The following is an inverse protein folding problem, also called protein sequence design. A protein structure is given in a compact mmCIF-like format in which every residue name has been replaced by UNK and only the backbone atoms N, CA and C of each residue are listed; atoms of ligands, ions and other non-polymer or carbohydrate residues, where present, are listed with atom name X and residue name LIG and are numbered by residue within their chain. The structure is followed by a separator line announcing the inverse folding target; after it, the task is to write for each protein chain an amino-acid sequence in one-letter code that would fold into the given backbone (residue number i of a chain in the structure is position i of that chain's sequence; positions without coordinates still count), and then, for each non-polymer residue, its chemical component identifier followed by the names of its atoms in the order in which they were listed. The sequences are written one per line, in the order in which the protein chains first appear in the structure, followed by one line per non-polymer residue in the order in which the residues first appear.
data_IF_728876448208
#
_entry.id   IF_728876448208
#
_cell.length_a   1.000
_cell.length_b   1.000
_cell.length_c   1.000
_cell.angle_alpha   90.00
_cell.angle_beta   90.00
_cell.angle_gamma   90.00
#
_symmetry.space_group_name_H-M   'P 1'
#
loop_
_entity.id
_entity.type
_entity.pdbx_description
1 polymer ?
#
# COMPACT_ATOMS: atom_id res chain seq x y z
N UNK A 1 -33.15 20.98 29.09
CA UNK A 1 -31.70 20.18 28.93
C UNK A 1 -32.09 18.98 28.21
N UNK A 2 -31.30 19.47 27.37
CA UNK A 2 -30.96 17.49 26.18
C UNK A 2 -30.73 16.57 27.53
N UNK A 3 -31.37 15.16 27.14
CA UNK A 3 -30.60 14.10 28.18
C UNK A 3 -29.28 13.95 27.34
N UNK A 4 -28.65 12.29 28.04
CA UNK A 4 -27.42 12.15 27.62
C UNK A 4 -27.52 12.09 26.18
N UNK A 5 -26.32 12.72 25.39
CA UNK A 5 -25.86 12.92 24.19
C UNK A 5 -25.54 10.98 23.61
N UNK A 6 -26.61 10.96 22.04
CA UNK A 6 -26.34 9.72 22.01
C UNK A 6 -25.26 9.57 20.47
N UNK A 7 -24.19 8.78 21.05
CA UNK A 7 -23.19 8.23 20.40
C UNK A 7 -23.24 7.36 19.30
N UNK A 8 -22.89 8.28 17.79
CA UNK A 8 -22.54 7.15 17.03
C UNK A 8 -21.02 7.34 16.71
N UNK A 9 -20.58 6.10 16.33
CA UNK A 9 -19.20 5.53 15.97
C UNK A 9 -19.01 5.16 14.73
N UNK A 10 -18.09 5.83 13.76
CA UNK A 10 -17.87 5.88 12.25
C UNK A 10 -16.34 5.23 12.66
N UNK A 11 -16.47 4.07 12.09
CA UNK A 11 -15.26 3.17 11.58
C UNK A 11 -13.93 3.64 10.57
N UNK A 12 -13.12 4.35 10.94
CA UNK A 12 -12.57 4.67 9.73
C UNK A 12 -11.04 3.96 9.70
N UNK A 13 -10.15 4.60 9.13
CA UNK A 13 -9.09 3.80 9.06
C UNK A 13 -7.91 5.58 8.87
N UNK A 14 -6.63 4.94 9.06
CA UNK A 14 -5.35 5.72 9.09
C UNK A 14 -5.46 5.94 7.39
N UNK A 15 -5.90 5.20 6.13
CA UNK A 15 -5.73 4.99 4.92
C UNK A 15 -6.58 5.88 4.83
N UNK A 16 -7.43 7.08 5.69
CA UNK A 16 -8.51 8.04 5.49
C UNK A 16 -7.48 9.51 4.96
N UNK A 17 -6.32 9.34 5.74
CA UNK A 17 -5.61 10.63 6.03
C UNK A 17 -4.48 10.60 5.36
N UNK A 18 -3.91 9.41 4.59
CA UNK A 18 -2.78 9.13 4.01
C UNK A 18 -3.34 7.98 2.72
N UNK A 19 -2.90 7.78 1.54
CA UNK A 19 -3.25 7.40 0.53
C UNK A 19 -1.93 6.24 0.37
N UNK A 20 -2.18 5.50 0.21
CA UNK A 20 -0.92 4.21 0.36
C UNK A 20 -0.24 3.69 -0.87
N UNK A 21 0.11 3.72 -1.75
CA UNK A 21 0.38 2.98 -3.09
C UNK A 21 0.24 1.30 -2.90
N UNK A 22 -0.29 0.93 -3.97
CA UNK A 22 -1.03 -0.03 -3.82
C UNK A 22 -2.15 -0.78 -2.88
N UNK A 23 -2.92 0.25 -2.30
CA UNK A 23 -4.11 0.63 -1.45
C UNK A 23 -4.77 1.86 -2.47
N UNK A 24 -4.62 2.31 -3.05
CA UNK A 24 -5.50 3.58 -4.04
C UNK A 24 -6.35 3.87 -3.53
N UNK A 25 -7.31 2.32 -4.30
CA UNK A 25 -8.72 2.58 -4.17
C UNK A 25 -9.13 2.24 -3.02
N UNK A 26 -8.98 1.71 -1.70
CA UNK A 26 -9.04 1.27 -0.39
C UNK A 26 -8.69 2.41 0.56
N UNK A 27 -7.48 3.76 -0.29
CA UNK A 27 -7.65 5.03 0.56
C UNK A 27 -8.71 5.90 0.00
N UNK A 28 -9.13 5.81 -1.31
CA UNK A 28 -9.89 6.66 -1.97
C UNK A 28 -11.36 6.16 -0.93
N UNK A 29 -11.79 5.02 -0.72
CA UNK A 29 -12.88 4.92 -0.18
C UNK A 29 -13.11 5.27 1.62
N UNK A 30 -11.61 5.21 2.23
CA UNK A 30 -11.72 5.42 3.58
C UNK A 30 -11.51 7.25 3.46
N UNK A 31 -11.01 7.91 2.50
CA UNK A 31 -11.27 9.19 2.33
C UNK A 31 -12.72 9.54 2.52
N UNK A 32 -13.83 9.13 1.41
CA UNK A 32 -14.72 9.20 1.76
C UNK A 32 -15.90 9.05 2.73
N UNK A 33 -15.19 8.10 3.27
CA UNK A 33 -15.72 7.63 4.68
C UNK A 33 -15.02 8.44 5.34
N UNK A 34 -14.15 9.12 5.97
CA UNK A 34 -13.53 10.75 6.62
C UNK A 34 -14.63 11.74 6.28
N UNK A 35 -15.12 12.10 5.13
CA UNK A 35 -15.71 13.37 4.62
C UNK A 35 -17.61 13.20 4.96
N UNK A 36 -17.68 11.57 4.89
CA UNK A 36 -19.04 11.57 5.54
C UNK A 36 -19.25 11.96 6.91
N UNK A 37 -18.15 11.07 7.89
CA UNK A 37 -17.68 11.36 9.24
C UNK A 37 -18.08 13.10 9.32
N UNK A 38 -17.49 13.88 9.05
CA UNK A 38 -16.97 15.24 9.15
C UNK A 38 -18.22 15.66 8.63
N UNK A 39 -19.36 15.49 7.95
CA UNK A 39 -20.85 16.12 7.36
C UNK A 39 -21.51 15.83 8.53
N UNK A 40 -21.92 13.97 9.09
CA UNK A 40 -22.69 14.10 10.08
C UNK A 40 -22.55 14.51 11.34
N UNK A 41 -21.13 14.87 11.41
CA UNK A 41 -20.54 15.44 12.98
C UNK A 41 -21.31 16.98 13.10
N UNK A 42 -21.82 17.33 11.86
CA UNK A 42 -23.03 18.52 12.00
C UNK A 42 -24.36 18.66 11.81
N UNK A 43 -24.57 17.46 11.05
CA UNK A 43 -25.80 17.37 10.74
C UNK A 43 -26.68 16.55 11.55
N UNK A 44 -26.03 16.24 12.34
CA UNK A 44 -26.70 15.14 13.88
C UNK A 44 -26.84 15.92 14.53
N UNK A 45 -26.40 17.44 15.09
CA UNK A 45 -26.64 17.87 16.02
C UNK A 45 -27.78 18.53 16.26
N UNK A 46 -28.69 18.81 15.80
CA UNK A 46 -29.70 19.05 15.43
C UNK A 46 -30.89 18.28 16.34
N UNK A 47 -30.40 17.13 16.43
CA UNK A 47 -30.87 15.66 16.95
C UNK A 47 -30.39 15.33 18.24
N UNK A 48 -29.26 16.34 18.98
CA UNK A 48 -28.66 15.93 19.77
C UNK A 48 -27.72 14.30 19.91
N UNK A 49 -27.10 13.93 18.90
CA UNK A 49 -26.61 12.59 18.42
C UNK A 49 -25.48 13.47 18.13
N UNK A 50 -24.38 12.74 18.78
CA UNK A 50 -22.52 13.31 19.20
C UNK A 50 -21.71 11.86 17.99
N UNK A 51 -21.00 12.65 17.09
CA UNK A 51 -20.21 11.71 16.22
C UNK A 51 -18.95 11.53 16.30
N UNK A 52 -18.46 10.70 16.37
CA UNK A 52 -17.24 10.14 16.82
C UNK A 52 -16.67 8.82 16.12
N UNK A 53 -15.39 9.33 15.75
CA UNK A 53 -14.06 8.56 14.62
C UNK A 53 -13.47 7.38 15.26
N UNK A 54 -13.06 6.73 15.03
CA UNK A 54 -12.40 5.63 15.45
C UNK A 54 -11.27 5.14 14.19
N UNK A 55 -9.90 5.95 14.01
CA UNK A 55 -9.35 5.46 13.29
C UNK A 55 -8.28 4.47 13.34
N UNK A 56 -8.72 3.31 13.08
CA UNK A 56 -7.36 2.17 13.39
C UNK A 56 -6.22 2.48 12.11
N UNK A 57 -5.15 2.11 12.66
CA UNK A 57 -3.76 1.41 11.57
C UNK A 57 -4.08 0.02 11.56
N UNK A 58 -2.52 -0.74 10.70
CA UNK A 58 -3.37 -1.84 10.73
C UNK A 58 -3.08 -2.57 11.83
N UNK A 59 -3.64 -3.86 12.22
CA UNK A 59 -3.85 -4.93 12.73
C UNK A 59 -4.04 -6.51 12.47
N UNK A 60 -3.42 -7.56 13.14
CA UNK A 60 -3.57 -8.76 12.54
C UNK A 60 -5.09 -9.38 12.95
N UNK A 61 -5.70 -9.47 11.81
CA UNK A 61 -7.20 -9.21 11.54
C UNK A 61 -7.47 -10.32 10.49
N UNK A 62 -8.81 -10.87 10.01
CA UNK A 62 -8.55 -11.58 8.64
C UNK A 62 -8.51 -10.58 7.45
N UNK A 63 -8.29 -9.54 7.24
CA UNK A 63 -8.48 -8.21 6.79
C UNK A 63 -6.60 -8.28 6.18
N UNK A 64 -6.20 -8.51 7.06
CA UNK A 64 -4.15 -7.95 7.13
C UNK A 64 -3.67 -9.69 6.78
N UNK A 65 -4.18 -10.51 6.73
CA UNK A 65 -3.89 -12.04 6.33
C UNK A 65 -3.28 -11.86 4.43
N UNK A 66 -1.81 -12.42 4.65
CA UNK A 66 -1.36 -12.45 3.58
C UNK A 66 -1.98 -13.05 2.51
N UNK A 67 -1.69 -14.63 2.96
CA UNK A 67 -2.46 -15.94 1.83
C UNK A 67 -3.63 -15.33 1.01
N UNK A 68 -5.27 -14.79 1.84
CA UNK A 68 -5.73 -13.98 1.47
C UNK A 68 -6.01 -13.05 0.53
N UNK A 69 -4.67 -11.65 0.31
CA UNK A 69 -4.76 -10.76 -0.01
C UNK A 69 -4.02 -11.74 -1.66
N UNK A 70 -3.10 -12.52 -1.19
CA UNK A 70 -2.24 -12.93 -2.88
C UNK A 70 -3.48 -13.44 -3.44
N UNK A 71 -4.00 -14.63 -2.70
CA UNK A 71 -4.93 -15.21 -4.02
C UNK A 71 -5.94 -14.10 -4.54
N UNK A 72 -6.54 -13.27 -3.79
CA UNK A 72 -7.29 -11.76 -4.01
C UNK A 72 -6.49 -11.21 -5.47
N UNK A 73 -5.12 -10.92 -5.48
CA UNK A 73 -4.55 -10.42 -6.51
C UNK A 73 -4.30 -11.34 -7.66
N UNK A 74 -4.08 -12.43 -7.09
CA UNK A 74 -3.88 -13.72 -8.76
C UNK A 74 -5.25 -13.86 -9.41
N UNK A 75 -6.00 -13.59 -8.51
CA UNK A 75 -7.45 -13.88 -9.26
C UNK A 75 -8.33 -12.49 -10.38
N UNK A 76 -7.50 -11.40 -9.45
CA UNK A 76 -7.86 -10.18 -10.24
C UNK A 76 -6.67 -10.12 -11.34
N UNK A 77 -5.33 -10.60 -11.34
CA UNK A 77 -4.70 -10.58 -12.63
C UNK A 77 -5.15 -11.31 -13.92
N UNK A 78 -5.78 -12.79 -13.32
CA UNK A 78 -6.20 -13.49 -14.28
C UNK A 78 -7.15 -12.58 -14.94
N UNK A 79 -8.51 -11.99 -14.45
CA UNK A 79 -9.52 -11.32 -14.67
C UNK A 79 -8.53 -9.87 -15.67
N UNK A 80 -7.97 -9.72 -15.48
CA UNK A 80 -7.25 -8.47 -15.93
C UNK A 80 -7.16 -8.39 -17.45
N UNK A 81 -7.48 -7.56 -18.41
CA UNK A 81 -6.89 -7.95 -20.01
C UNK A 81 -6.43 -7.83 -20.45
N UNK A 82 -6.10 -8.38 -21.44
CA UNK A 82 -4.63 -8.79 -22.15
C UNK A 82 -3.49 -7.65 -21.92
N UNK A 83 -3.92 -6.73 -23.04
CA UNK A 83 -3.49 -5.20 -22.79
C UNK A 83 -2.72 -4.89 -21.77
N UNK A 84 -3.25 -4.91 -20.23
CA UNK A 84 -3.11 -4.59 -18.63
C UNK A 84 -1.66 -5.90 -18.20
N UNK A 85 -2.13 -6.76 -18.94
CA UNK A 85 -1.15 -8.07 -18.86
C UNK A 85 0.70 -7.92 -19.13
N UNK A 86 -0.14 -7.31 -20.68
CA UNK A 86 1.14 -7.20 -21.03
C UNK A 86 1.90 -5.73 -20.76
N UNK A 87 1.04 -4.82 -20.66
CA UNK A 87 2.07 -3.85 -20.07
C UNK A 87 2.65 -3.88 -19.08
N UNK A 88 1.95 -4.78 -17.92
CA UNK A 88 2.85 -4.81 -16.53
C UNK A 88 3.88 -6.07 -16.46
N UNK A 89 3.28 -7.23 -17.47
CA UNK A 89 4.01 -8.52 -17.31
C UNK A 89 4.05 -9.26 -16.11
N UNK A 90 4.29 -10.87 -16.10
CA UNK A 90 3.58 -11.42 -15.00
C UNK A 90 4.93 -11.36 -13.76
N UNK A 91 5.88 -10.95 -14.39
CA UNK A 91 7.30 -10.69 -13.42
C UNK A 91 6.97 -9.13 -12.40
N UNK A 92 5.86 -8.47 -12.71
CA UNK A 92 5.78 -7.10 -11.96
C UNK A 92 4.45 -7.65 -10.49
N UNK A 93 3.81 -8.57 -11.30
CA UNK A 93 3.12 -8.94 -10.00
C UNK A 93 3.66 -9.97 -9.13
N UNK A 94 4.38 -10.98 -10.10
CA UNK A 94 5.04 -12.27 -9.16
C UNK A 94 6.15 -12.90 -9.72
N UNK A 95 7.53 -12.63 -9.25
CA UNK A 95 8.69 -12.63 -9.64
C UNK A 95 8.47 -14.55 -9.34
N UNK A 96 9.53 -15.42 -10.50
CA UNK A 96 9.70 -16.67 -10.21
C UNK A 96 11.01 -16.48 -8.96
N UNK A 97 10.83 -17.62 -8.24
CA UNK A 97 11.24 -17.70 -6.67
C UNK A 97 12.74 -17.58 -6.71
N UNK A 98 13.61 -17.59 -7.84
CA UNK A 98 14.81 -17.43 -8.10
C UNK A 98 15.09 -15.88 -8.23
N UNK A 99 14.43 -14.88 -8.78
CA UNK A 99 14.70 -13.65 -9.01
C UNK A 99 14.08 -12.83 -7.83
N UNK A 100 13.39 -13.16 -6.68
CA UNK A 100 12.56 -12.72 -5.56
C UNK A 100 13.89 -12.31 -4.31
N UNK A 101 14.83 -13.06 -4.58
CA UNK A 101 16.46 -12.32 -3.82
C UNK A 101 16.95 -11.32 -4.60
N UNK A 102 16.64 -10.63 -5.27
CA UNK A 102 16.93 -9.67 -6.06
C UNK A 102 16.34 -8.41 -6.02
N UNK A 103 15.09 -8.76 -6.87
CA UNK A 103 14.22 -7.46 -6.74
C UNK A 103 12.30 -8.04 -6.06
N UNK A 104 12.09 -6.55 -5.93
CA UNK A 104 10.43 -6.81 -5.22
C UNK A 104 9.86 -6.79 -6.09
N UNK A 105 8.55 -7.60 -6.10
CA UNK A 105 7.42 -7.85 -7.29
C UNK A 105 6.69 -6.93 -6.35
N UNK A 106 5.14 -6.85 -6.70
CA UNK A 106 4.03 -6.56 -5.97
C UNK A 106 3.25 -6.90 -4.65
N UNK A 107 3.27 -8.34 -4.62
CA UNK A 107 2.85 -9.19 -3.97
C UNK A 107 3.74 -8.80 -2.42
N UNK A 108 5.10 -8.89 -2.39
CA UNK A 108 6.66 -9.00 -1.79
C UNK A 108 5.76 -7.62 -1.22
N UNK A 109 5.86 -6.43 -2.06
CA UNK A 109 5.74 -5.19 -1.10
C UNK A 109 4.51 -5.37 -0.68
N UNK A 110 3.74 -5.96 -0.74
CA UNK A 110 2.06 -5.71 -0.17
C UNK A 110 2.84 -6.61 1.34
N UNK A 111 2.88 -7.98 0.86
CA UNK A 111 3.63 -9.05 2.23
C UNK A 111 3.99 -7.92 3.42
N UNK A 112 5.32 -7.72 2.76
CA UNK A 112 6.21 -6.57 3.53
C UNK A 112 5.09 -5.44 4.62
N UNK A 113 4.20 -4.84 3.71
CA UNK A 113 3.11 -4.11 4.55
C UNK A 113 2.73 -4.91 5.58
N UNK A 114 1.67 -5.56 4.98
CA UNK A 114 0.96 -6.60 6.05
C UNK A 114 1.63 -6.92 7.18
N UNK A 115 2.61 -7.86 7.13
CA UNK A 115 3.64 -7.84 8.55
C UNK A 115 3.87 -6.62 9.55
N UNK A 116 3.84 -5.67 8.98
CA UNK A 116 3.68 -4.83 9.93
C UNK A 116 2.62 -4.31 10.85
N UNK A 117 1.71 -5.10 10.69
CA UNK A 117 0.25 -5.32 11.38
C UNK A 117 0.39 -5.66 13.07
N UNK A 118 0.30 -4.46 14.14
CA UNK A 118 0.28 -5.17 15.00
C UNK A 118 -0.61 -6.30 15.72
N UNK A 119 0.37 -6.81 16.20
CA UNK A 119 -0.72 -8.59 17.47
C UNK A 119 -1.76 -8.12 17.41
N UNK A 120 -2.44 -8.92 17.30
CA UNK A 120 -3.81 -9.36 17.50
C UNK A 120 -4.19 -8.74 18.89
N UNK A 121 -3.64 -9.34 20.33
CA UNK A 121 -3.83 -8.28 21.62
C UNK A 121 -4.05 -6.86 21.67
N UNK A 122 -3.31 -6.10 20.17
CA UNK A 122 -3.35 -4.79 20.32
C UNK A 122 -4.58 -4.50 19.74
N UNK A 123 -5.12 -5.14 19.21
CA UNK A 123 -6.73 -4.81 18.58
C UNK A 123 -7.70 -3.98 20.26
N UNK A 124 -6.99 -4.23 21.15
CA UNK A 124 -7.80 -3.68 22.47
C UNK A 124 -7.71 -1.98 22.81
N UNK A 125 -6.99 -1.75 22.01
CA UNK A 125 -6.35 -0.09 22.15
C UNK A 125 -7.59 0.28 21.15
N UNK A 126 -8.05 -0.40 20.03
CA UNK A 126 -9.26 0.45 19.24
C UNK A 126 -10.51 -0.38 19.62
N UNK A 127 -10.58 -1.15 20.72
CA UNK A 127 -12.23 -1.29 21.26
C UNK A 127 -11.99 -0.16 22.70
N UNK A 128 -10.75 0.17 23.33
CA UNK A 128 -11.16 1.24 24.59
C UNK A 128 -11.78 2.38 23.71
N UNK A 129 -10.92 2.60 22.77
CA UNK A 129 -11.43 4.00 21.85
C UNK A 129 -12.98 4.04 21.67
N UNK A 130 -13.32 2.51 21.10
CA UNK A 130 -14.49 2.99 21.35
C UNK A 130 -15.35 2.94 22.52
N UNK A 131 -15.18 2.34 23.48
CA UNK A 131 -15.69 2.45 24.90
C UNK A 131 -15.32 3.79 25.25
N UNK A 132 -14.62 4.49 25.09
CA UNK A 132 -14.28 5.95 25.66
C UNK A 132 -15.71 6.93 24.48
N UNK A 133 -15.39 6.43 23.81
CA UNK A 133 -16.29 6.96 22.24
C UNK A 133 -18.14 6.96 22.75
N UNK A 134 -18.33 6.25 23.47
CA UNK A 134 -19.82 5.60 24.22
C UNK A 134 -20.32 6.14 25.71
N UNK A 135 -19.02 6.28 26.42
CA UNK A 135 -19.25 6.21 27.83
C UNK A 135 -18.10 6.58 28.63
N UNK A 136 -17.33 7.23 27.91
CA UNK A 136 -16.11 8.84 28.35
C UNK A 136 -17.13 9.80 28.74
N UNK A 137 -16.80 10.16 30.24
CA UNK A 137 -17.15 11.52 30.37
C UNK A 137 -17.06 12.93 29.66
N UNK A 138 -15.89 12.91 28.92
CA UNK A 138 -15.60 14.10 27.88
C UNK A 138 -15.16 13.24 26.79
N UNK A 139 -16.18 12.87 25.84
CA UNK A 139 -15.33 11.88 24.55
C UNK A 139 -15.10 12.39 23.66
N UNK A 140 -13.71 12.44 22.79
CA UNK A 140 -13.15 13.06 21.74
C UNK A 140 -14.00 12.94 20.27
N UNK A 141 -14.10 13.83 19.62
CA UNK A 141 -14.56 14.02 18.10
C UNK A 141 -13.84 12.36 17.31
N UNK A 142 -12.48 12.52 17.83
CA UNK A 142 -11.81 11.53 16.74
C UNK A 142 -11.12 10.81 18.06
N UNK A 143 -10.85 9.63 17.52
CA UNK A 143 -9.66 8.66 17.91
C UNK A 143 -8.69 7.90 17.07
N UNK A 144 -7.29 7.51 17.66
CA UNK A 144 -6.49 6.97 16.54
C UNK A 144 -5.60 6.20 17.40
N UNK A 145 -5.85 5.03 17.06
CA UNK A 145 -5.39 4.56 18.12
C UNK A 145 -3.96 4.04 18.61
N UNK A 146 -3.59 4.11 19.49
CA UNK A 146 -1.81 4.20 19.74
C UNK A 146 -0.89 5.55 19.59
N UNK A 147 -0.14 5.89 20.44
CA UNK A 147 0.14 7.39 20.53
C UNK A 147 1.19 7.74 19.79
N UNK A 148 2.29 6.12 19.05
CA UNK A 148 3.02 6.10 18.12
C UNK A 148 2.65 6.45 16.77
N UNK A 149 1.24 5.73 16.65
CA UNK A 149 0.19 6.22 14.83
C UNK A 149 0.33 7.30 14.99
N UNK A 150 -0.26 8.33 16.69
CA UNK A 150 -0.23 9.58 16.36
C UNK A 150 1.02 10.56 15.74
N UNK A 151 1.90 10.27 16.72
CA UNK A 151 3.25 10.87 16.49
C UNK A 151 3.91 10.73 15.22
N UNK A 152 3.49 9.30 14.31
CA UNK A 152 4.35 9.19 13.36
C UNK A 152 3.07 9.91 12.02
N UNK A 153 2.11 10.11 12.20
CA UNK A 153 1.06 10.56 11.70
C UNK A 153 1.05 12.33 11.03
N UNK A 154 1.33 12.85 11.92
CA UNK A 154 1.87 14.47 12.58
C UNK A 154 3.39 14.88 12.03
N UNK A 155 4.09 13.78 12.50
CA UNK A 155 5.15 13.97 11.53
C UNK A 155 5.18 13.89 10.20
N UNK A 156 4.92 12.96 9.48
CA UNK A 156 4.72 12.57 8.23
C UNK A 156 3.41 13.78 7.42
N UNK A 157 2.67 14.20 8.35
CA UNK A 157 1.93 15.44 7.82
C UNK A 157 2.58 16.74 7.78
N UNK A 158 3.48 17.19 8.75
CA UNK A 158 4.36 18.01 8.83
C UNK A 158 5.72 18.39 7.34
N UNK A 159 5.56 16.73 6.79
CA UNK A 159 7.00 16.85 5.82
C UNK A 159 6.14 17.37 4.32
N UNK A 160 7.15 18.16 3.51
CA UNK A 160 6.45 18.85 2.37
C UNK A 160 6.61 17.19 1.29
N UNK A 161 5.48 17.39 0.48
CA UNK A 161 5.51 16.59 -0.36
C UNK A 161 5.99 15.62 -0.89
N UNK A 162 7.41 16.20 -1.79
CA UNK A 162 8.52 15.37 -2.09
C UNK A 162 8.68 14.79 -1.19
N UNK A 163 9.40 15.19 0.32
CA UNK A 163 9.60 14.19 0.96
C UNK A 163 8.69 13.37 1.50
N UNK A 164 7.86 12.91 1.45
CA UNK A 164 6.70 12.17 1.59
C UNK A 164 6.62 11.23 0.60
N UNK A 165 6.23 11.78 -0.61
CA UNK A 165 6.56 11.22 -2.19
C UNK A 165 7.66 10.07 -1.95
N UNK A 166 9.15 10.59 -1.65
CA UNK A 166 10.28 9.84 -1.35
C UNK A 166 10.09 8.68 -0.78
N UNK A 167 9.54 8.75 0.54
CA UNK A 167 9.15 7.65 1.43
C UNK A 167 8.40 6.62 1.01
N UNK A 168 7.55 7.48 0.65
CA UNK A 168 6.10 5.93 -0.28
C UNK A 168 6.94 5.39 -1.48
N UNK A 169 7.66 6.34 -2.29
CA UNK A 169 8.39 5.41 -3.51
C UNK A 169 9.16 4.62 -3.18
N UNK A 170 10.28 4.89 -2.37
CA UNK A 170 10.68 3.57 -1.33
C UNK A 170 10.48 2.79 -1.59
N UNK A 171 9.17 2.07 -1.13
CA UNK A 171 8.49 1.29 -0.91
C UNK A 171 7.40 0.85 -1.94
N UNK A 172 7.23 0.88 -3.07
CA UNK A 172 7.03 0.50 -4.13
C UNK A 172 7.71 -0.62 -4.82
N UNK A 173 7.35 -1.46 -5.83
CA UNK A 173 7.74 -2.86 -6.54
C UNK A 173 8.91 -1.78 -7.44
N UNK A 174 10.28 -2.73 -6.95
CA UNK A 174 11.46 -2.79 -7.66
C UNK A 174 11.26 -2.89 -9.28
N UNK A 175 10.52 -3.95 -9.29
CA UNK A 175 10.09 -5.12 -10.59
C UNK A 175 9.93 -3.53 -11.53
N UNK A 176 10.19 -2.89 -12.40
CA UNK A 176 9.34 -1.86 -13.29
C UNK A 176 8.39 -3.04 -14.24
N UNK A 177 7.61 -2.41 -14.78
CA UNK A 177 6.19 -2.95 -15.69
C UNK A 177 7.01 -3.27 -17.14
N UNK A 178 6.57 -4.34 -17.78
CA UNK A 178 7.31 -4.80 -18.93
C UNK A 178 7.24 -3.51 -20.36
N UNK A 179 6.16 -2.86 -20.14
CA UNK A 179 6.38 -1.96 -21.62
C UNK A 179 7.24 -0.67 -21.45
N UNK A 180 7.55 0.08 -19.92
CA UNK A 180 8.41 0.14 -19.27
C UNK A 180 9.98 0.07 -19.64
N UNK A 181 10.28 -1.32 -19.62
CA UNK A 181 11.81 -2.01 -19.67
C UNK A 181 11.77 -1.92 -21.30
N UNK A 182 10.64 -2.53 -22.01
CA UNK A 182 11.07 -3.03 -23.46
C UNK A 182 10.84 -1.02 -24.29
N UNK A 183 9.98 -0.19 -23.87
CA UNK A 183 10.35 1.13 -24.11
C UNK A 183 12.02 1.85 -23.92
N UNK A 184 12.54 1.60 -23.08
CA UNK A 184 13.74 1.64 -22.51
C UNK A 184 14.85 0.67 -23.51
N UNK A 185 14.58 -0.17 -23.57
CA UNK A 185 15.64 -1.52 -24.45
C UNK A 185 15.47 -0.65 -26.05
N UNK A 186 14.16 0.04 -26.28
CA UNK A 186 14.16 0.39 -27.92
C UNK A 186 14.72 1.65 -28.04
N UNK A 187 14.16 2.34 -27.41
CA UNK A 187 15.14 4.21 -27.04
C UNK A 187 16.66 3.42 -27.24
N UNK A 188 17.32 2.38 -26.70
CA UNK A 188 18.81 2.36 -26.58
C UNK A 188 19.24 1.52 -27.79
N UNK A 189 18.37 1.04 -28.45
CA UNK A 189 18.53 0.68 -29.71
C UNK A 189 18.84 1.72 -31.12
N UNK A 190 17.85 2.75 -30.67
CA UNK A 190 17.56 3.69 -31.87
C UNK A 190 18.78 5.28 -31.00
N UNK A 191 19.50 5.21 -30.15
CA UNK A 191 20.24 6.05 -30.15
C UNK A 191 21.30 5.55 -29.03
N UNK A 192 22.21 4.77 -30.17
CA UNK A 192 23.39 3.79 -29.28
C UNK A 192 24.19 4.47 -28.81
N UNK A 193 24.61 5.86 -29.24
CA UNK A 193 25.88 7.04 -28.59
C UNK A 193 25.24 7.57 -27.53
N UNK A 194 24.38 7.43 -26.62
CA UNK A 194 23.32 8.21 -25.51
C UNK A 194 23.05 6.87 -24.79
N UNK A 195 23.37 5.92 -25.32
CA UNK A 195 23.22 4.76 -24.16
C UNK A 195 24.16 4.50 -23.47
N UNK A 196 23.74 4.86 -21.94
CA UNK A 196 24.49 4.85 -20.88
C UNK A 196 25.32 3.53 -20.72
N UNK A 197 26.55 3.58 -20.93
CA UNK A 197 27.63 2.39 -20.69
C UNK A 197 27.17 1.49 -19.02
N UNK A 198 26.38 0.32 -19.58
CA UNK A 198 25.97 -0.46 -18.42
C UNK A 198 25.62 -1.38 -18.39
N UNK A 199 24.69 -1.72 -19.76
CA UNK A 199 23.62 -2.48 -20.02
C UNK A 199 23.47 -3.45 -21.34
N UNK A 200 24.67 -4.27 -21.53
CA UNK A 200 24.43 -5.16 -22.91
C UNK A 200 23.96 -6.35 -22.47
N UNK A 201 22.97 -6.89 -22.71
CA UNK A 201 22.78 -8.52 -22.50
C UNK A 201 23.45 -9.38 -24.02
N UNK A 202 24.34 -9.51 -23.92
CA UNK A 202 24.65 -11.44 -24.75
C UNK A 202 25.90 -11.28 -25.46
N UNK A 203 26.83 -12.03 -25.33
CA UNK A 203 27.63 -12.54 -26.49
C UNK A 203 27.15 -14.16 -26.69
N UNK A 204 26.53 -14.08 -27.86
CA UNK A 204 26.12 -15.35 -28.61
C UNK A 204 27.37 -15.85 -29.02
N UNK A 205 28.05 -17.18 -28.99
CA UNK A 205 28.32 -18.24 -30.03
C UNK A 205 29.43 -17.97 -30.72
N UNK A 206 30.95 -18.65 -30.89
CA UNK A 206 31.88 -18.88 -31.35
C UNK A 206 32.15 -19.97 -32.16
N UNK A 207 31.22 -20.58 -32.95
CA UNK A 207 31.93 -22.44 -33.73
C UNK A 207 33.14 -21.97 -33.99
N UNK A 208 34.53 -22.44 -34.56
CA UNK A 208 35.04 -21.95 -35.13
C UNK A 208 36.80 -23.20 -34.49
N UNK A 209 36.67 -24.47 -35.31
CA UNK A 209 37.59 -25.60 -35.21
C UNK A 209 39.65 -25.00 -35.10
N UNK A 210 39.63 -26.19 -34.22
CA UNK A 210 40.94 -26.34 -34.61
C UNK A 210 41.78 -27.44 -33.57
N UNK A 211 41.42 -28.31 -34.33
CA UNK A 211 42.14 -29.98 -34.16
C UNK A 211 43.92 -29.30 -34.25
N UNK A 212 44.58 -30.13 -32.69
CA UNK A 212 45.50 -31.26 -33.19
C UNK A 212 45.87 -31.70 -31.98
N UNK A 213 46.78 -32.74 -31.56
CA UNK A 213 46.63 -33.45 -31.19
C UNK A 213 48.17 -33.29 -30.47
N UNK A 214 48.73 -33.83 -29.04
CA UNK A 214 49.67 -34.53 -28.65
C UNK A 214 49.61 -34.20 -27.17
N UNK A 215 50.24 -35.53 -26.41
CA UNK A 215 50.65 -35.70 -24.97
C UNK A 215 50.55 -36.50 -24.10
#
# INVERSE_FOLDING_TARGET
MYGNPHPLIVSLSASGRYTFPGFTAYSMSKHATVSFADGLRLEMQKWGITVHTVEPTLYRTPISQVAPMHNALDRFWRECSDDVRECYGDAYIQLPYVVILLLQDFKSTISKHLDRAKPTEKVKEVVDDMVDAVAGDNPKTRYVPSVVTQIRAKLLSSLPDAMRDQLFLSSLPQTPPALVTANKKKRALMDPENARPGSTPGSQVNEGVLHAELG
#
